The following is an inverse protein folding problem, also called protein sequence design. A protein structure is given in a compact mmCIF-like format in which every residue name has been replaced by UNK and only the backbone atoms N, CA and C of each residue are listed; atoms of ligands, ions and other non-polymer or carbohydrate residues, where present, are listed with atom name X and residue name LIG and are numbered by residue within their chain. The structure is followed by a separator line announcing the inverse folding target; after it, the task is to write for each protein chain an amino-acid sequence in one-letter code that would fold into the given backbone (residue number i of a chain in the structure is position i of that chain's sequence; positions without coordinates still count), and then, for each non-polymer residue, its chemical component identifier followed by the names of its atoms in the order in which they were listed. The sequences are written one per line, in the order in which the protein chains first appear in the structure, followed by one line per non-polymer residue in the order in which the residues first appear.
data_IF_261418738297
#
_entry.id   IF_261418738297
#
_cell.length_a   1.000
_cell.length_b   1.000
_cell.length_c   1.000
_cell.angle_alpha   90.00
_cell.angle_beta   90.00
_cell.angle_gamma   90.00
#
_symmetry.space_group_name_H-M   'P 1'
#
loop_
_entity.id
_entity.type
_entity.pdbx_description
1 polymer ?
#
# COMPACT_ATOMS: atom_id res chain seq x y z
N UNK A 1 6.37 1.10 -12.35
CA UNK A 1 6.57 1.85 -11.28
C UNK A 1 7.26 2.71 -12.20
N UNK A 2 7.10 3.66 -12.80
CA UNK A 2 7.44 5.19 -13.12
C UNK A 2 7.38 6.72 -12.60
N UNK A 3 6.37 6.72 -11.54
CA UNK A 3 5.60 7.82 -11.13
C UNK A 3 6.82 8.36 -10.76
N UNK A 4 7.40 7.80 -9.77
CA UNK A 4 8.74 8.79 -9.38
C UNK A 4 9.31 9.43 -9.94
N UNK A 5 9.85 8.68 -11.15
CA UNK A 5 11.03 10.10 -12.47
C UNK A 5 9.88 10.70 -12.98
N UNK A 6 8.18 10.59 -13.44
CA UNK A 6 8.01 11.61 -13.30
C UNK A 6 7.48 12.59 -12.78
N UNK A 7 7.06 12.25 -11.20
CA UNK A 7 6.62 13.34 -10.18
C UNK A 7 8.05 14.29 -10.42
N UNK A 8 9.39 13.40 -10.43
CA UNK A 8 10.49 14.46 -10.27
C UNK A 8 10.88 14.88 -11.39
N UNK A 9 10.55 14.66 -12.21
CA UNK A 9 10.72 15.59 -13.86
C UNK A 9 9.61 16.68 -13.74
N UNK A 10 8.22 16.52 -13.51
CA UNK A 10 7.22 17.80 -13.18
C UNK A 10 7.51 18.47 -11.90
N UNK A 11 8.43 18.09 -11.00
CA UNK A 11 8.27 18.70 -9.97
C UNK A 11 7.59 18.90 -9.19
N UNK A 12 6.63 17.67 -8.83
CA UNK A 12 5.31 17.78 -8.37
C UNK A 12 5.51 16.32 -7.05
N UNK A 13 4.53 16.68 -6.15
CA UNK A 13 4.53 16.07 -4.79
C UNK A 13 4.48 14.37 -5.16
N UNK A 14 5.40 13.86 -4.75
CA UNK A 14 5.05 12.01 -4.73
C UNK A 14 4.98 11.49 -3.28
N UNK A 15 3.41 11.21 -3.52
CA UNK A 15 3.18 10.14 -2.55
C UNK A 15 2.63 9.01 -2.79
N UNK A 16 3.15 8.07 -1.91
CA UNK A 16 2.96 6.64 -2.26
C UNK A 16 2.22 5.84 -1.48
N UNK A 17 0.98 5.28 -1.77
CA UNK A 17 0.38 4.59 -0.73
C UNK A 17 1.03 2.73 -1.38
N UNK A 18 1.67 2.83 0.44
CA UNK A 18 2.15 1.30 0.46
C UNK A 18 0.82 0.47 0.74
N UNK A 19 0.53 -0.46 -0.31
CA UNK A 19 -0.07 -1.59 -0.15
C UNK A 19 0.55 -3.09 0.38
N UNK A 20 0.66 -3.96 1.09
CA UNK A 20 1.54 -4.97 1.16
C UNK A 20 1.15 -6.03 0.42
N UNK A 21 2.05 -5.95 -0.81
CA UNK A 21 1.03 -7.10 -1.98
C UNK A 21 1.82 -8.41 -1.12
N UNK A 22 0.60 -9.57 -1.43
CA UNK A 22 1.16 -10.62 -1.29
C UNK A 22 2.28 -11.00 -1.79
N UNK A 23 2.61 -10.42 -2.22
CA UNK A 23 4.62 -10.48 -3.42
C UNK A 23 5.51 -10.25 -1.63
N UNK A 24 5.14 -11.66 -0.84
CA UNK A 24 5.89 -11.68 0.21
C UNK A 24 7.42 -12.30 -0.11
N UNK A 25 7.69 -12.56 -1.21
CA UNK A 25 8.71 -12.56 -1.98
C UNK A 25 10.29 -11.71 -1.68
N UNK A 26 10.40 -11.02 -0.58
CA UNK A 26 10.92 -10.62 -0.15
C UNK A 26 12.48 -11.47 0.07
N UNK A 27 12.91 -12.26 -0.17
CA UNK A 27 14.10 -13.15 -0.06
C UNK A 27 15.35 -12.99 -0.47
N UNK A 28 16.00 -12.43 -0.28
CA UNK A 28 17.44 -12.13 -0.18
C UNK A 28 18.11 -10.78 -0.68
N UNK A 29 18.43 -9.94 -0.21
CA UNK A 29 19.26 -8.61 -0.31
C UNK A 29 19.92 -8.19 -2.29
N UNK A 30 20.04 -9.12 -2.73
CA UNK A 30 20.82 -8.72 -4.00
C UNK A 30 19.53 -8.36 -4.85
N UNK A 31 18.31 -8.63 -4.98
CA UNK A 31 17.70 -7.82 -6.24
C UNK A 31 16.57 -6.92 -5.59
N UNK A 32 17.16 -6.26 -4.84
CA UNK A 32 16.30 -5.20 -3.74
C UNK A 32 16.09 -4.26 -4.50
N UNK A 33 17.19 -3.81 -5.54
CA UNK A 33 17.34 -2.93 -6.51
C UNK A 33 16.31 -3.27 -8.09
N UNK A 34 15.68 -4.48 -8.23
CA UNK A 34 14.87 -4.66 -9.16
C UNK A 34 13.35 -5.13 -8.38
N UNK A 35 13.05 -5.01 -7.25
CA UNK A 35 12.13 -4.86 -6.57
C UNK A 35 11.19 -3.37 -7.05
N UNK A 36 10.36 -3.58 -7.78
CA UNK A 36 9.45 -2.33 -7.89
C UNK A 36 9.01 -1.53 -6.91
N UNK A 37 9.48 -1.71 -5.66
CA UNK A 37 8.93 -1.01 -4.77
C UNK A 37 9.90 -0.36 -3.94
N UNK A 38 11.23 -0.43 -4.29
CA UNK A 38 12.17 -0.08 -3.87
C UNK A 38 12.21 1.46 -3.74
N UNK A 39 12.34 1.88 -5.02
CA UNK A 39 12.37 3.76 -5.78
C UNK A 39 11.35 4.17 -5.30
N UNK A 40 9.87 3.91 -5.22
CA UNK A 40 8.66 4.31 -4.74
C UNK A 40 9.22 4.60 -3.15
N UNK A 41 9.31 3.60 -2.55
CA UNK A 41 9.30 3.81 -1.02
C UNK A 41 10.33 4.77 -0.98
N UNK A 42 12.18 5.09 -1.33
CA UNK A 42 13.24 5.63 -1.30
C UNK A 42 12.42 7.33 -1.92
N UNK A 43 12.05 7.58 -2.77
CA UNK A 43 11.87 8.96 -3.73
C UNK A 43 10.82 9.45 -3.19
N UNK A 44 9.54 8.88 -2.68
CA UNK A 44 8.43 9.25 -2.11
C UNK A 44 8.70 10.40 -0.74
N UNK A 45 8.08 11.62 -1.41
CA UNK A 45 8.04 12.33 0.17
C UNK A 45 7.69 12.18 0.81
N UNK A 46 5.99 11.31 1.30
CA UNK A 46 5.45 10.93 1.81
C UNK A 46 4.82 9.22 1.38
N UNK A 47 5.11 8.47 2.80
CA UNK A 47 4.63 6.76 2.41
C UNK A 47 3.17 6.43 3.18
N UNK A 48 2.13 6.24 2.35
CA UNK A 48 0.54 6.07 3.61
C UNK A 48 0.49 4.59 3.04
N UNK A 49 0.65 4.43 4.66
CA UNK A 49 0.19 2.94 5.08
C UNK A 49 -1.16 2.91 5.36
N UNK A 50 -2.01 1.41 4.94
CA UNK A 50 -3.27 1.24 5.86
C UNK A 50 -3.15 0.87 7.20
N UNK A 51 -2.23 0.77 7.76
CA UNK A 51 -2.24 -0.02 9.36
C UNK A 51 -0.21 0.18 9.78
N UNK A 52 -0.15 0.18 10.91
CA UNK A 52 1.04 0.54 11.61
C UNK A 52 2.10 -1.07 11.59
N UNK A 53 0.99 -2.01 11.88
CA UNK A 53 1.83 -2.80 11.21
C UNK A 53 2.21 -3.17 10.29
N UNK A 54 1.61 -3.01 9.12
CA UNK A 54 2.54 -2.85 7.95
C UNK A 54 4.07 -2.27 8.01
N UNK A 55 3.82 -0.98 8.26
CA UNK A 55 5.31 -0.42 8.67
C UNK A 55 6.05 -1.75 9.08
N UNK A 56 5.85 -2.20 10.65
CA UNK A 56 6.28 -3.13 11.19
C UNK A 56 7.04 -4.20 10.42
N UNK A 57 6.16 -4.94 9.01
CA UNK A 57 6.29 -5.84 8.77
C UNK A 57 7.48 -5.34 7.75
N UNK A 58 7.50 -4.35 7.47
CA UNK A 58 8.66 -3.91 6.30
C UNK A 58 10.16 -3.70 6.87
N UNK A 59 10.12 -3.16 8.25
CA UNK A 59 11.28 -3.24 9.44
C UNK A 59 11.34 -4.78 9.26
N UNK A 60 10.62 -5.75 9.67
CA UNK A 60 11.07 -7.13 9.82
C UNK A 60 11.86 -7.43 8.66
N UNK A 61 11.14 -7.42 7.41
CA UNK A 61 11.99 -7.59 5.95
C UNK A 61 13.56 -6.92 5.48
N UNK A 62 13.73 -5.91 6.87
CA UNK A 62 15.23 -5.47 6.89
C UNK A 62 15.06 -4.07 5.64
N UNK A 63 13.64 -3.97 5.75
CA UNK A 63 13.58 -2.54 4.75
C UNK A 63 14.02 -1.18 5.31
N UNK A 64 15.45 -0.31 4.65
CA UNK A 64 15.35 0.79 5.25
C UNK A 64 14.41 1.53 4.78
N UNK A 65 13.48 1.98 6.07
CA UNK A 65 12.91 3.17 5.53
C UNK A 65 12.72 4.51 6.69
N UNK A 66 12.59 5.57 6.26
CA UNK A 66 12.56 6.93 6.72
C UNK A 66 10.91 6.91 7.57
N UNK A 67 10.82 6.36 8.95
CA UNK A 67 9.74 6.73 9.57
C UNK A 67 8.89 7.98 9.53
N UNK A 68 10.04 8.72 9.02
CA UNK A 68 8.88 10.70 9.24
C UNK A 68 8.48 10.53 8.03
N UNK A 69 8.54 9.72 7.35
CA UNK A 69 7.97 9.99 5.83
C UNK A 69 6.53 9.01 5.65
N UNK A 70 6.29 8.63 7.30
CA UNK A 70 5.12 7.65 7.02
C UNK A 70 3.95 8.38 6.93
N UNK A 71 2.65 7.96 6.71
CA UNK A 71 1.16 8.42 6.91
C UNK A 71 0.74 7.33 7.54
N UNK A 72 -0.50 7.47 7.68
CA UNK A 72 -1.30 6.21 8.13
C UNK A 72 -2.66 6.71 7.80
N UNK A 73 -3.24 5.79 6.43
CA UNK A 73 -4.69 5.89 6.05
C UNK A 73 -5.25 5.03 6.09
N UNK A 74 -6.16 4.55 7.31
CA UNK A 74 -6.69 3.28 7.29
C UNK A 74 -7.40 2.61 6.13
N UNK A 75 -7.64 1.76 5.72
CA UNK A 75 -8.76 1.63 4.76
C UNK A 75 -9.97 1.67 4.87
N UNK A 76 -10.83 2.62 4.47
CA UNK A 76 -11.64 3.27 5.18
C UNK A 76 -13.08 1.91 3.92
N UNK A 77 -13.33 1.13 4.62
CA UNK A 77 -14.73 0.25 4.01
C UNK A 77 -15.96 1.27 4.40
N UNK A 78 -16.43 1.61 2.95
CA UNK A 78 -17.54 2.42 2.68
C UNK A 78 -18.89 1.46 3.61
N UNK A 79 -19.31 1.88 4.47
CA UNK A 79 -20.41 1.05 5.39
C UNK A 79 -21.36 1.09 4.50
N UNK A 80 -21.74 -0.15 4.25
CA UNK A 80 -22.52 -0.58 3.24
C UNK A 80 -23.66 -0.51 3.12
N UNK A 81 -24.15 -0.09 5.09
CA UNK A 81 -24.77 -0.34 5.87
C UNK A 81 -26.45 -0.01 5.18
N UNK A 82 -26.23 1.26 4.66
CA UNK A 82 -27.15 2.09 3.65
C UNK A 82 -27.40 1.65 2.18
N UNK A 83 -26.43 0.65 1.80
CA UNK A 83 -26.30 0.18 0.27
C UNK A 83 -27.51 -0.88 0.27
N UNK A 84 -28.60 -0.07 -1.06
CA UNK A 84 -29.78 -0.96 -1.49
C UNK A 84 -29.51 -1.56 -2.72
N UNK A 85 -29.64 -2.67 -2.49
CA UNK A 85 -29.77 -3.86 -4.17
C UNK A 85 -30.31 -3.86 -4.68
N UNK A 86 -31.04 -3.83 -4.96
CA UNK A 86 -32.59 -4.42 -5.86
C UNK A 86 -33.03 -3.86 -6.43
N UNK A 87 -33.86 -4.07 -7.98
CA UNK A 87 -34.54 -5.57 -8.33
C UNK A 87 -33.97 -5.89 -9.71
N UNK A 88 -34.34 -7.19 -10.01
CA UNK A 88 -34.95 -8.34 -8.76
C UNK A 88 -32.94 -8.59 -8.61
N UNK A 89 -32.56 -8.76 -7.33
CA UNK A 89 -31.74 -9.41 -6.47
C UNK A 89 -32.09 -10.80 -5.66
N UNK A 90 -31.60 -11.52 -6.54
CA UNK A 90 -31.32 -13.12 -6.33
C UNK A 90 -30.71 -13.86 -4.75
N UNK A 91 -30.97 -14.70 -4.20
CA UNK A 91 -30.48 -15.12 -2.41
C UNK A 91 -29.15 -14.93 -2.16
N UNK A 92 -28.64 -14.61 -1.27
CA UNK A 92 -27.06 -14.37 -1.02
C UNK A 92 -26.92 -15.20 -0.09
N UNK A 93 -25.32 -15.77 0.52
CA UNK A 93 -24.82 -15.83 1.61
C UNK A 93 -23.70 -14.93 1.08
N UNK A 94 -23.16 -14.84 2.46
CA UNK A 94 -22.05 -13.62 2.35
C UNK A 94 -21.15 -13.81 4.42
N UNK A 95 -20.17 -14.52 4.08
CA UNK A 95 -19.57 -14.45 5.34
C UNK A 95 -18.08 -14.46 4.74
N UNK A 96 -18.01 -13.31 5.75
CA UNK A 96 -16.06 -13.18 5.85
C UNK A 96 -15.32 -13.41 6.98
N UNK A 97 -15.18 -14.65 7.16
CA UNK A 97 -13.99 -14.94 8.28
C UNK A 97 -12.90 -14.33 8.52
N UNK A 98 -12.34 -14.09 9.39
CA UNK A 98 -10.92 -13.81 9.73
C UNK A 98 -9.84 -14.63 9.35
#
# INVERSE_FOLDING_TARGET
MWSWQVAKIMNVKFIYSYNDSGAGMVENSILKILNSEYYPLKYAEKVDFLSEGILDKLKEKRVHFNERKALFTPNSFILYDNFNPVYPKENWIVLLQD
#
